data_IF_312180232745
#
_entry.id   IF_312180232745
#
_cell.length_a   1.000
_cell.length_b   1.000
_cell.length_c   1.000
_cell.angle_alpha   90.00
_cell.angle_beta   90.00
_cell.angle_gamma   90.00
#
_symmetry.space_group_name_H-M   'P 1'
#
loop_
_entity.id
_entity.type
_entity.pdbx_description
1 polymer ?
#
# COMPACT_ATOMS: atom_id res chain seq x y z
N UNK A 1 -13.46 39.82 22.83
CA UNK A 1 -12.67 40.39 22.00
C UNK A 1 -11.47 40.38 22.36
N UNK A 2 -10.66 39.14 22.67
CA UNK A 2 -9.12 38.90 22.23
C UNK A 2 -8.65 37.97 21.20
N UNK A 3 -7.96 38.24 20.13
CA UNK A 3 -7.46 38.15 19.31
C UNK A 3 -6.05 37.56 19.63
N UNK A 4 -5.38 35.80 19.90
CA UNK A 4 -4.02 35.33 20.34
C UNK A 4 -3.91 35.36 18.59
N UNK A 5 -2.61 35.92 18.18
CA UNK A 5 -1.83 35.81 17.21
C UNK A 5 -1.46 34.54 17.09
N UNK A 6 -1.70 33.42 16.48
CA UNK A 6 -1.23 32.08 15.59
C UNK A 6 -0.17 32.62 15.25
N UNK A 7 0.92 32.77 15.97
CA UNK A 7 2.45 32.75 15.26
C UNK A 7 2.98 31.82 14.73
N UNK A 8 2.57 31.77 13.01
CA UNK A 8 3.24 30.70 11.98
C UNK A 8 4.33 30.59 12.41
N UNK A 9 4.68 29.46 12.94
CA UNK A 9 6.60 29.16 13.13
C UNK A 9 6.80 28.64 11.62
N UNK A 10 7.63 29.91 11.00
CA UNK A 10 8.03 29.11 9.33
C UNK A 10 9.30 28.25 9.61
N UNK A 11 8.60 27.16 9.27
CA UNK A 11 9.99 26.26 9.07
C UNK A 11 10.93 26.64 8.00
N UNK A 12 12.07 26.96 8.25
CA UNK A 12 13.21 27.03 7.18
C UNK A 12 13.82 25.83 7.04
N UNK A 13 13.46 26.04 5.37
CA UNK A 13 13.22 24.79 4.93
C UNK A 13 14.94 24.72 4.63
N UNK A 14 15.64 23.86 5.50
CA UNK A 14 16.76 23.64 4.94
C UNK A 14 17.29 22.60 4.10
N UNK A 15 16.68 22.84 2.49
CA UNK A 15 16.22 21.79 1.74
C UNK A 15 17.53 21.35 1.70
N UNK A 16 17.84 19.76 2.27
CA UNK A 16 19.17 19.08 2.08
C UNK A 16 18.67 18.33 0.57
N UNK A 17 19.24 18.77 -0.50
CA UNK A 17 19.39 17.50 -1.46
C UNK A 17 19.47 16.53 -1.46
N UNK A 18 18.21 16.07 -1.65
CA UNK A 18 17.55 14.47 -1.91
C UNK A 18 17.96 14.49 -3.01
N UNK A 19 18.75 13.07 -3.63
CA UNK A 19 18.35 12.74 -4.62
C UNK A 19 17.25 12.32 -5.37
N UNK A 20 17.25 12.76 -6.55
CA UNK A 20 16.04 12.86 -7.67
C UNK A 20 15.35 11.48 -7.84
N UNK A 21 16.88 10.39 -8.31
CA UNK A 21 17.02 8.95 -8.47
C UNK A 21 17.67 8.00 -7.70
N UNK A 22 17.39 6.93 -7.64
CA UNK A 22 18.47 5.91 -7.04
C UNK A 22 18.24 5.07 -8.03
N UNK A 23 19.67 4.17 -7.55
CA UNK A 23 19.77 2.89 -8.60
C UNK A 23 20.06 1.68 -7.53
N UNK A 24 18.75 0.41 -7.53
CA UNK A 24 18.76 -0.48 -6.14
C UNK A 24 19.33 -1.64 -7.03
N UNK A 25 20.25 -2.01 -6.48
CA UNK A 25 20.15 -3.43 -6.51
C UNK A 25 19.37 -4.81 -6.57
N UNK A 26 18.86 -5.00 -7.34
CA UNK A 26 17.71 -6.29 -7.42
C UNK A 26 18.54 -8.01 -6.86
N UNK A 27 17.38 -8.30 -6.17
CA UNK A 27 17.95 -10.20 -5.66
C UNK A 27 17.92 -11.05 -6.93
N UNK A 28 19.09 -11.73 -6.75
CA UNK A 28 19.05 -12.85 -7.72
C UNK A 28 17.65 -13.84 -7.79
N UNK A 29 17.16 -13.88 -8.94
CA UNK A 29 16.29 -15.13 -8.80
C UNK A 29 16.99 -16.20 -9.40
N UNK A 30 16.05 -17.50 -9.06
CA UNK A 30 16.21 -18.85 -10.20
C UNK A 30 15.31 -18.79 -10.81
N UNK A 31 15.45 -19.46 -11.85
CA UNK A 31 14.78 -19.37 -13.85
C UNK A 31 14.83 -20.90 -13.64
N UNK A 32 13.11 -20.81 -14.11
CA UNK A 32 13.14 -21.95 -15.07
C UNK A 32 12.40 -21.89 -16.48
N UNK A 33 13.16 -22.45 -17.70
CA UNK A 33 13.33 -22.35 -18.80
C UNK A 33 13.22 -21.09 -19.15
N UNK A 34 14.46 -20.17 -18.68
CA UNK A 34 15.19 -19.20 -19.16
C UNK A 34 16.49 -19.02 -19.11
N UNK A 35 16.78 -17.94 -20.07
CA UNK A 35 18.01 -17.33 -19.68
C UNK A 35 18.34 -16.60 -18.80
N UNK A 36 19.19 -16.81 -17.73
CA UNK A 36 19.53 -16.06 -16.74
C UNK A 36 20.22 -14.82 -16.91
N UNK A 37 21.07 -14.18 -17.75
CA UNK A 37 21.46 -13.48 -18.70
C UNK A 37 20.17 -12.46 -18.80
N UNK A 38 19.23 -12.61 -19.08
CA UNK A 38 18.01 -11.62 -19.92
C UNK A 38 17.59 -10.76 -18.19
N UNK A 39 17.83 -11.09 -17.13
CA UNK A 39 17.48 -10.85 -16.25
C UNK A 39 17.88 -9.46 -15.57
N UNK A 40 17.95 -8.13 -15.66
CA UNK A 40 17.75 -7.02 -15.00
C UNK A 40 18.45 -7.32 -13.53
N UNK A 41 19.73 -6.69 -13.71
CA UNK A 41 20.05 -6.95 -11.70
C UNK A 41 20.30 -5.64 -10.97
N UNK A 42 19.66 -4.58 -11.44
CA UNK A 42 19.28 -3.04 -10.80
C UNK A 42 18.66 -2.61 -11.82
N UNK A 43 17.76 -1.43 -10.71
CA UNK A 43 16.31 -0.84 -10.90
C UNK A 43 16.78 0.54 -10.88
N UNK A 44 16.23 1.39 -11.58
CA UNK A 44 16.35 2.68 -11.31
C UNK A 44 15.17 3.24 -10.72
N UNK A 45 14.81 4.00 -10.26
CA UNK A 45 13.60 4.51 -9.57
C UNK A 45 13.77 5.88 -8.60
N UNK A 46 12.66 7.07 -8.13
CA UNK A 46 13.04 7.86 -8.49
C UNK A 46 11.83 8.03 -7.14
N UNK A 47 12.13 9.14 -6.10
CA UNK A 47 11.85 9.94 -4.44
C UNK A 47 10.53 9.53 -4.73
N UNK A 48 9.61 9.86 -5.42
CA UNK A 48 8.62 10.14 -5.92
C UNK A 48 7.58 8.99 -5.39
N UNK A 49 7.97 7.88 -6.70
CA UNK A 49 7.79 7.00 -6.62
C UNK A 49 7.65 6.08 -5.09
N UNK A 50 9.33 6.01 -4.90
CA UNK A 50 9.44 5.61 -3.32
C UNK A 50 8.53 5.83 -2.42
N UNK A 51 8.56 7.44 -2.17
CA UNK A 51 7.47 7.86 -1.14
C UNK A 51 6.41 7.46 -1.73
N UNK A 52 5.13 7.51 -2.76
CA UNK A 52 4.06 6.50 -3.16
C UNK A 52 4.06 5.33 -2.72
N UNK A 53 5.15 4.54 -2.88
CA UNK A 53 4.70 3.18 -2.68
C UNK A 53 5.00 2.72 -0.86
N UNK A 54 5.64 3.57 -0.44
CA UNK A 54 5.85 3.33 1.21
C UNK A 54 4.61 4.56 1.96
N UNK A 55 3.74 5.24 1.21
CA UNK A 55 2.47 5.69 1.62
C UNK A 55 1.66 4.85 1.51
N UNK A 56 1.34 3.78 -0.07
CA UNK A 56 0.43 2.89 0.12
C UNK A 56 0.86 1.48 0.85
N UNK A 57 2.23 0.93 0.91
CA UNK A 57 2.08 -0.13 2.09
C UNK A 57 1.81 0.34 3.36
N UNK A 58 2.06 1.63 4.06
CA UNK A 58 1.68 1.91 5.32
C UNK A 58 0.17 1.76 5.27
N UNK A 59 -0.45 2.43 4.58
CA UNK A 59 -2.13 2.74 4.60
C UNK A 59 -2.21 1.59 4.72
N UNK A 60 -2.08 0.77 3.84
CA UNK A 60 -2.37 -1.04 4.05
C UNK A 60 -2.00 -1.72 5.07
N UNK A 61 -1.22 -1.56 5.63
CA UNK A 61 -0.77 -1.98 6.94
C UNK A 61 -1.67 -1.84 8.30
N UNK A 62 -2.32 -0.27 8.26
CA UNK A 62 -2.96 0.53 8.58
C UNK A 62 -4.26 0.06 8.88
N UNK A 63 -4.86 0.02 7.57
CA UNK A 63 -6.11 -0.69 7.36
C UNK A 63 -6.57 -2.04 7.74
N UNK A 64 -5.27 -2.90 7.85
CA UNK A 64 -5.20 -4.47 8.42
C UNK A 64 -5.28 -4.74 10.07
N UNK A 65 -4.42 -3.52 10.65
CA UNK A 65 -4.31 -3.54 12.25
C UNK A 65 -5.75 -3.22 12.47
N UNK A 66 -6.48 -2.13 11.64
CA UNK A 66 -7.79 -1.55 11.89
C UNK A 66 -8.82 -2.73 12.20
N UNK A 67 -8.74 -3.43 10.88
CA UNK A 67 -9.60 -4.80 10.69
C UNK A 67 -9.20 -6.28 12.03
N UNK A 68 -7.80 -5.88 12.26
CA UNK A 68 -8.12 -6.69 13.37
C UNK A 68 -8.49 -6.63 14.92
N UNK A 69 -8.18 -5.12 15.12
CA UNK A 69 -9.11 -4.22 16.60
C UNK A 69 -10.83 -4.44 16.19
N UNK A 70 -11.25 -4.59 15.09
CA UNK A 70 -12.84 -4.27 14.67
C UNK A 70 -13.17 -6.24 14.91
N UNK A 71 -12.01 -6.90 14.58
CA UNK A 71 -12.40 -8.17 14.70
C UNK A 71 -12.28 -8.62 16.02
N UNK A 72 -11.30 -8.33 16.90
CA UNK A 72 -11.25 -8.41 18.28
C UNK A 72 -12.42 -8.12 18.99
N UNK A 73 -12.93 -6.75 18.76
CA UNK A 73 -14.60 -6.38 19.20
C UNK A 73 -15.71 -7.17 18.96
N UNK A 74 -15.49 -7.73 18.21
CA UNK A 74 -16.68 -9.10 18.01
C UNK A 74 -17.94 -8.22 16.82
N UNK A 75 -17.08 -7.21 15.75
CA UNK A 75 -17.87 -6.39 15.13
C UNK A 75 -17.83 -7.13 14.13
N UNK A 76 -16.74 -7.67 13.15
CA UNK A 76 -16.39 -8.45 12.14
C UNK A 76 -16.90 -9.94 12.86
N UNK A 77 -17.69 -10.80 12.07
CA UNK A 77 -17.65 -11.98 12.06
C UNK A 77 -17.03 -13.12 11.19
N UNK A 78 -17.13 -14.18 11.44
CA UNK A 78 -16.73 -15.28 10.14
C UNK A 78 -14.91 -15.30 10.26
N UNK A 79 -14.54 -14.68 8.90
CA UNK A 79 -13.69 -14.96 8.60
C UNK A 79 -12.75 -13.79 8.28
N UNK A 80 -11.33 -13.36 8.73
CA UNK A 80 -10.61 -12.08 8.62
C UNK A 80 -9.29 -12.32 8.26
N UNK A 81 -8.76 -12.03 7.05
CA UNK A 81 -7.56 -12.62 6.52
C UNK A 81 -6.40 -11.54 6.40
N UNK A 82 -5.69 -11.09 7.52
CA UNK A 82 -4.84 -10.12 6.95
C UNK A 82 -3.57 -10.37 6.81
N UNK A 83 -3.02 -9.27 5.42
CA UNK A 83 -1.85 -9.33 4.86
C UNK A 83 -1.22 -8.40 5.24
N UNK A 84 -0.96 -8.13 6.43
CA UNK A 84 -0.20 -7.18 6.77
C UNK A 84 1.57 -8.08 7.29
N UNK A 85 2.18 -6.58 6.68
CA UNK A 85 3.55 -8.10 6.20
C UNK A 85 4.10 -8.43 4.91
N UNK A 86 3.35 -8.33 3.93
CA UNK A 86 2.37 -8.91 2.27
C UNK A 86 2.53 -7.23 1.85
N UNK A 87 2.82 -6.57 2.37
CA UNK A 87 1.65 -5.01 1.25
C UNK A 87 2.95 -4.51 0.11
N UNK A 88 4.35 -5.15 0.20
CA UNK A 88 4.75 -4.79 -0.60
C UNK A 88 4.89 -6.27 -2.23
N UNK A 89 3.79 -7.06 -1.67
CA UNK A 89 3.04 -7.88 -3.07
C UNK A 89 2.09 -6.85 -3.89
N UNK A 90 1.34 -6.45 -2.99
CA UNK A 90 0.19 -5.57 -3.40
C UNK A 90 0.87 -4.54 -4.41
N UNK A 91 1.19 -3.36 -3.18
CA UNK A 91 1.94 -2.35 -3.78
C UNK A 91 2.97 -2.75 -5.00
N UNK A 92 3.96 -3.52 -4.99
CA UNK A 92 4.82 -4.31 -6.26
C UNK A 92 4.00 -4.07 -7.67
N UNK A 93 3.33 -5.19 -7.13
CA UNK A 93 2.09 -5.96 -8.18
C UNK A 93 1.45 -4.45 -9.34
N UNK A 94 1.25 -3.94 -7.97
CA UNK A 94 0.31 -2.22 -8.50
C UNK A 94 1.39 -1.59 -9.51
N UNK A 95 2.61 -1.53 -8.89
CA UNK A 95 3.84 -0.50 -9.41
C UNK A 95 4.21 -1.27 -10.83
N UNK A 96 3.83 -2.10 -10.89
CA UNK A 96 4.48 -3.04 -12.72
C UNK A 96 3.22 -3.05 -13.45
N UNK A 97 2.15 -2.70 -13.42
CA UNK A 97 1.29 -2.77 -13.85
C UNK A 97 0.79 -1.91 -14.23
N UNK A 98 -0.92 -2.02 -14.99
CA UNK A 98 -2.13 -0.94 -15.65
C UNK A 98 -3.54 -1.15 -14.56
N UNK A 99 -4.04 -0.40 -14.82
CA UNK A 99 -5.77 -0.66 -15.04
C UNK A 99 -6.38 -1.70 -15.42
N UNK A 100 -5.97 -1.52 -16.56
CA UNK A 100 -6.32 -2.25 -17.46
C UNK A 100 -6.34 -3.98 -17.30
N UNK A 101 -5.01 -4.28 -16.83
CA UNK A 101 -4.67 -5.45 -16.17
C UNK A 101 -5.53 -6.10 -15.21
N UNK A 102 -6.10 -7.53 -15.47
CA UNK A 102 -6.66 -8.20 -14.89
C UNK A 102 -5.66 -9.13 -13.73
N UNK A 103 -6.18 -8.89 -12.57
CA UNK A 103 -5.47 -9.51 -11.14
C UNK A 103 -6.69 -10.14 -10.43
N UNK A 104 -6.59 -11.51 -10.24
CA UNK A 104 -7.35 -12.50 -9.45
C UNK A 104 -5.94 -12.53 -8.06
N UNK A 105 -6.90 -13.12 -6.81
CA UNK A 105 -6.51 -13.51 -6.07
C UNK A 105 -7.45 -14.35 -4.92
N UNK A 106 -7.01 -15.03 -3.96
CA UNK A 106 -7.54 -15.78 -2.56
C UNK A 106 -8.37 -14.87 -1.65
N UNK A 107 -8.85 -15.67 -0.73
CA UNK A 107 -8.94 -14.95 1.04
C UNK A 107 -8.37 -13.72 1.10
N UNK A 108 -7.16 -13.33 0.53
CA UNK A 108 -6.33 -12.58 1.88
C UNK A 108 -5.84 -11.28 0.93
N UNK A 109 -7.02 -10.51 0.47
CA UNK A 109 -6.89 -9.45 -0.23
C UNK A 109 -7.16 -8.44 -0.43
N UNK A 110 -7.50 -7.86 1.07
CA UNK A 110 -7.87 -6.64 1.77
C UNK A 110 -6.69 -5.54 0.55
N UNK A 111 -5.34 -5.88 0.95
CA UNK A 111 -4.44 -4.37 0.22
C UNK A 111 -4.64 -4.77 -1.28
N UNK A 112 -4.52 -6.40 -2.11
CA UNK A 112 -5.21 -6.06 -3.27
C UNK A 112 -6.28 -5.32 -4.02
N UNK A 113 -7.47 -5.38 -2.99
CA UNK A 113 -8.66 -4.86 -3.29
C UNK A 113 -8.33 -3.00 -3.20
N UNK A 114 -7.73 -2.74 -2.36
CA UNK A 114 -6.91 -1.09 -1.87
C UNK A 114 -6.03 -0.23 -3.29
N UNK A 115 -5.37 -1.48 -3.54
CA UNK A 115 -4.17 -1.58 -4.53
C UNK A 115 -5.08 -0.98 -5.73
N UNK A 116 -6.26 -2.08 -6.46
CA UNK A 116 -7.25 -1.34 -7.26
C UNK A 116 -8.14 -0.75 -7.29
N UNK A 117 -8.08 0.55 -6.17
CA UNK A 117 -8.56 1.55 -6.19
C UNK A 117 -9.80 1.69 -5.19
N UNK A 118 -10.55 0.61 -4.69
CA UNK A 118 -11.57 0.44 -3.77
C UNK A 118 -10.87 1.54 -2.46
N UNK A 119 -11.57 1.89 -1.86
CA UNK A 119 -11.40 2.66 -0.48
C UNK A 119 -11.47 1.78 0.63
N UNK A 120 -10.63 2.39 1.64
CA UNK A 120 -10.50 1.77 2.94
C UNK A 120 -11.98 1.77 3.83
N UNK A 121 -12.57 2.44 3.41
CA UNK A 121 -13.86 3.12 3.88
C UNK A 121 -15.32 1.90 3.65
N UNK A 122 -15.43 1.39 2.14
CA UNK A 122 -16.03 0.44 2.03
C UNK A 122 -15.50 -0.89 2.37
N UNK A 123 -13.99 -1.29 2.16
CA UNK A 123 -13.59 -2.50 2.73
C UNK A 123 -14.16 -2.65 4.09
N UNK A 124 -13.98 -2.00 5.00
CA UNK A 124 -14.43 -1.67 6.35
C UNK A 124 -15.98 -1.78 6.47
N UNK A 125 -16.85 -1.05 5.68
CA UNK A 125 -18.12 -1.29 5.63
C UNK A 125 -18.56 -2.77 5.40
N UNK A 126 -17.89 -3.46 4.28
CA UNK A 126 -17.94 -4.75 3.97
C UNK A 126 -17.21 -6.11 5.07
N UNK A 127 -16.53 -5.38 5.76
CA UNK A 127 -16.18 -6.65 6.86
C UNK A 127 -17.19 -6.34 7.63
N UNK A 128 -17.84 -5.40 8.48
CA UNK A 128 -18.57 -5.14 9.05
C UNK A 128 -19.95 -4.99 8.73
N UNK A 129 -20.45 -5.96 7.55
CA UNK A 129 -21.83 -6.18 7.07
C UNK A 129 -22.70 -5.09 6.81
N UNK A 130 -21.81 -3.88 6.51
CA UNK A 130 -22.76 -2.95 6.57
C UNK A 130 -22.84 -2.39 4.86
N UNK A 131 -24.71 -2.04 4.58
CA UNK A 131 -24.73 -1.82 3.24
C UNK A 131 -23.77 -0.90 1.83
N UNK A 132 -23.02 -0.51 2.93
CA UNK A 132 -22.27 0.80 2.03
C UNK A 132 -21.06 0.06 1.92
N UNK A 133 -20.78 -1.17 1.93
CA UNK A 133 -20.14 -2.12 1.90
C UNK A 133 -19.11 -2.48 0.26
N UNK A 134 -18.45 -3.07 0.03
CA UNK A 134 -17.74 -3.19 -1.45
C UNK A 134 -18.61 -4.16 -1.93
N UNK A 135 -19.69 -4.73 -1.71
CA UNK A 135 -20.24 -5.97 -2.35
C UNK A 135 -21.69 -5.46 -2.21
N UNK A 136 -22.87 -4.50 -1.57
CA UNK A 136 -23.53 -4.15 -1.04
C UNK A 136 -24.10 -4.26 0.33
#
# INVERSE_FOLDING_TARGET
>A
MLTVALRRMSFMQSAARFASTVEVKLPQYEVFNLDKSVLPTKATTTRDELLKCYHEMNFQRRVEIMCDEIYKKKEVRGFCHLMDGQEAVSVGVEAGITKEDHIITAYRCHGMLLGRGETAARLIAEMMGKATGASK
#
